data_IF_573959971227
#
_entry.id   IF_573959971227
#
_cell.length_a   1.000
_cell.length_b   1.000
_cell.length_c   1.000
_cell.angle_alpha   90.00
_cell.angle_beta   90.00
_cell.angle_gamma   90.00
#
_symmetry.space_group_name_H-M   'P 1'
#
loop_
_entity.id
_entity.type
_entity.pdbx_description
1 polymer ?
#
# COMPACT_ATOMS: atom_id res chain seq x y z
N UNK A 1 -24.40 -7.09 -12.60
CA UNK A 1 -23.24 -7.64 -11.37
C UNK A 1 -24.01 -8.33 -10.27
N UNK A 2 -23.62 -9.81 -9.99
CA UNK A 2 -24.23 -10.45 -8.55
C UNK A 2 -23.99 -9.39 -7.53
N UNK A 3 -24.31 -9.30 -6.45
CA UNK A 3 -24.10 -8.37 -5.60
C UNK A 3 -24.16 -8.56 -3.94
N UNK A 4 -23.22 -8.63 -3.17
CA UNK A 4 -22.83 -8.94 -2.10
C UNK A 4 -23.93 -8.48 -0.98
N UNK A 5 -24.45 -8.81 -0.37
CA UNK A 5 -25.31 -8.33 0.81
C UNK A 5 -25.51 -8.84 1.82
N UNK A 6 -25.19 -8.68 3.04
CA UNK A 6 -24.89 -8.85 4.79
C UNK A 6 -25.53 -7.95 5.61
N UNK A 7 -25.23 -8.26 6.83
CA UNK A 7 -25.94 -7.51 7.67
C UNK A 7 -25.46 -6.23 8.21
N UNK A 8 -26.28 -5.48 8.28
CA UNK A 8 -25.79 -3.73 8.58
C UNK A 8 -25.16 -3.17 7.24
N UNK A 9 -25.07 -3.45 6.28
CA UNK A 9 -25.19 -3.01 4.75
C UNK A 9 -25.33 -1.24 4.72
N UNK A 10 -26.75 -1.63 4.76
CA UNK A 10 -27.43 -0.12 4.15
C UNK A 10 -26.93 1.05 5.53
N UNK A 11 -26.67 0.72 6.39
CA UNK A 11 -26.33 1.60 7.42
C UNK A 11 -24.50 2.07 7.57
N UNK A 12 -23.82 0.89 6.94
CA UNK A 12 -22.42 1.66 6.44
C UNK A 12 -22.64 2.28 5.14
N UNK A 13 -23.21 1.82 3.91
CA UNK A 13 -23.30 2.30 2.81
C UNK A 13 -22.55 3.81 2.42
N UNK A 14 -23.48 4.71 3.19
CA UNK A 14 -23.57 5.84 3.00
C UNK A 14 -22.54 6.62 4.78
N UNK A 15 -21.97 5.53 5.85
CA UNK A 15 -21.21 6.13 6.60
C UNK A 15 -20.11 7.00 6.69
N UNK A 16 -19.12 6.81 5.34
CA UNK A 16 -17.91 7.53 4.54
C UNK A 16 -18.09 8.56 4.59
N UNK A 17 -19.41 9.29 4.28
CA UNK A 17 -20.24 10.55 4.11
C UNK A 17 -20.61 11.50 5.70
N UNK A 18 -21.10 10.55 6.45
CA UNK A 18 -21.34 10.50 7.98
C UNK A 18 -20.04 10.76 8.79
N UNK A 19 -18.65 10.26 8.63
CA UNK A 19 -17.69 10.21 9.36
C UNK A 19 -17.28 12.11 9.48
N UNK A 20 -17.40 12.92 10.94
CA UNK A 20 -17.08 13.87 10.70
C UNK A 20 -15.75 13.90 10.07
N UNK A 21 -14.99 15.77 10.45
CA UNK A 21 -13.67 15.66 9.76
C UNK A 21 -13.28 16.39 11.42
N UNK A 22 -12.30 15.82 11.51
CA UNK A 22 -11.52 15.73 12.75
C UNK A 22 -10.04 16.89 12.01
N UNK A 23 -9.66 17.75 13.49
CA UNK A 23 -8.18 18.34 13.13
C UNK A 23 -6.99 17.26 13.38
N UNK A 24 -5.72 18.11 12.87
CA UNK A 24 -4.59 17.43 12.82
C UNK A 24 -4.07 18.06 13.68
N UNK A 25 -3.51 17.62 14.91
CA UNK A 25 -2.55 18.10 15.60
C UNK A 25 -1.35 17.57 15.66
N UNK A 26 0.00 18.28 15.38
CA UNK A 26 1.26 18.25 14.87
C UNK A 26 1.74 18.05 16.70
N UNK A 27 2.89 16.90 16.47
CA UNK A 27 3.70 16.27 17.59
C UNK A 27 4.67 16.44 17.43
N UNK A 28 5.64 18.10 17.42
CA UNK A 28 7.01 18.29 16.93
C UNK A 28 7.80 17.77 17.13
N UNK A 29 7.99 16.85 18.80
CA UNK A 29 8.40 15.99 18.90
C UNK A 29 8.93 14.87 18.81
N UNK A 30 8.08 14.67 17.67
CA UNK A 30 8.17 12.99 16.88
C UNK A 30 8.48 13.05 15.39
N UNK A 31 8.79 14.79 15.21
CA UNK A 31 9.07 15.27 13.94
C UNK A 31 10.51 15.12 14.01
N UNK A 32 10.82 14.29 12.14
CA UNK A 32 12.33 14.50 11.89
C UNK A 32 12.90 15.87 11.88
N UNK A 33 14.01 16.21 12.56
CA UNK A 33 14.43 17.37 12.70
C UNK A 33 15.06 17.37 10.73
N UNK A 34 15.13 19.01 10.90
CA UNK A 34 15.43 19.03 9.37
C UNK A 34 16.36 18.75 8.89
N UNK A 35 17.16 18.16 8.33
CA UNK A 35 17.85 17.83 7.53
C UNK A 35 18.45 18.73 6.45
N UNK A 36 19.46 19.36 6.95
CA UNK A 36 19.96 20.31 6.03
C UNK A 36 21.18 20.47 5.10
N UNK A 37 21.35 19.04 5.02
CA UNK A 37 22.27 19.00 3.90
C UNK A 37 22.40 18.11 2.84
N UNK A 38 21.12 16.84 2.91
CA UNK A 38 21.22 15.93 1.91
C UNK A 38 20.69 15.93 0.61
N UNK A 39 19.57 16.98 0.39
CA UNK A 39 18.58 17.39 -0.52
C UNK A 39 19.84 17.60 -1.77
N UNK A 40 20.89 17.50 -2.12
CA UNK A 40 21.46 18.21 -3.07
C UNK A 40 21.86 16.83 -4.13
N UNK A 41 21.56 15.33 -3.63
CA UNK A 41 21.62 14.35 -4.45
C UNK A 41 20.76 13.69 -5.41
N UNK A 42 19.30 14.13 -4.80
CA UNK A 42 18.37 13.31 -5.19
C UNK A 42 17.54 13.99 -6.39
N UNK A 43 17.01 13.94 -7.45
CA UNK A 43 16.34 14.71 -8.63
C UNK A 43 14.90 15.12 -8.02
N UNK A 44 14.21 16.34 -8.03
CA UNK A 44 13.18 16.83 -7.04
C UNK A 44 12.13 16.32 -7.81
N UNK A 45 11.67 15.22 -6.68
CA UNK A 45 10.01 14.71 -7.40
C UNK A 45 9.23 15.92 -7.93
N UNK A 46 8.33 15.38 -8.78
CA UNK A 46 7.21 17.05 -9.86
C UNK A 46 6.52 17.00 -8.28
N UNK A 47 6.82 18.24 -7.58
CA UNK A 47 5.57 18.90 -6.73
C UNK A 47 4.64 18.73 -7.86
N UNK A 48 3.49 17.82 -6.68
CA UNK A 48 2.20 18.41 -7.08
C UNK A 48 1.57 19.40 -6.43
N UNK A 49 1.57 20.99 -7.35
CA UNK A 49 0.45 21.71 -6.73
C UNK A 49 0.46 22.48 -5.60
N UNK A 50 1.68 23.83 -6.01
CA UNK A 50 1.98 25.05 -4.72
C UNK A 50 0.34 25.20 -4.28
N UNK A 51 0.05 24.57 -3.38
CA UNK A 51 -1.30 24.93 -2.74
C UNK A 51 -1.09 25.29 -1.21
N UNK A 52 -1.95 26.75 -1.37
CA UNK A 52 -1.13 26.97 0.29
C UNK A 52 -1.62 25.89 1.16
N UNK A 53 -0.95 25.93 2.21
CA UNK A 53 -1.48 25.79 3.94
C UNK A 53 0.09 26.07 4.41
N UNK A 54 -0.75 27.35 5.97
CA UNK A 54 0.43 27.54 6.27
C UNK A 54 1.08 26.14 7.28
N UNK A 55 1.89 25.71 7.33
CA UNK A 55 2.29 24.62 8.10
C UNK A 55 4.01 23.96 7.31
N UNK A 56 4.88 24.76 8.27
CA UNK A 56 6.21 24.29 8.65
C UNK A 56 7.45 24.13 7.71
N UNK A 57 7.85 25.20 7.04
CA UNK A 57 9.05 24.81 6.49
C UNK A 57 9.96 23.56 6.47
N UNK A 58 9.76 22.62 7.02
CA UNK A 58 10.75 21.48 7.79
C UNK A 58 10.17 19.93 6.84
N UNK A 59 9.19 19.98 6.37
CA UNK A 59 8.66 18.54 6.56
C UNK A 59 9.89 17.87 5.41
N UNK A 60 9.92 16.31 5.75
CA UNK A 60 10.60 15.49 4.59
C UNK A 60 10.30 14.68 3.47
N UNK A 61 8.77 15.33 3.31
CA UNK A 61 7.87 15.08 2.48
C UNK A 61 7.08 13.67 2.82
N UNK A 62 7.17 12.88 4.21
CA UNK A 62 6.45 11.93 4.72
C UNK A 62 6.07 12.16 6.05
N UNK A 63 4.77 11.63 6.30
CA UNK A 63 3.94 11.84 7.01
C UNK A 63 3.51 10.91 8.10
N UNK A 64 3.31 10.44 8.97
CA UNK A 64 2.62 9.82 10.26
C UNK A 64 1.82 9.96 11.06
N UNK A 65 0.41 9.23 11.23
CA UNK A 65 -0.75 9.88 11.32
C UNK A 65 -1.15 8.71 12.69
N UNK A 66 -1.40 9.09 13.92
CA UNK A 66 -1.81 8.54 15.35
C UNK A 66 -3.46 8.53 15.14
N UNK A 67 -4.05 7.45 15.09
CA UNK A 67 -5.53 7.33 15.40
C UNK A 67 -6.33 6.18 14.37
N UNK A 68 -7.59 6.09 14.93
CA UNK A 68 -8.35 5.01 14.23
C UNK A 68 -8.03 5.74 12.97
N UNK A 69 -8.27 5.03 12.12
CA UNK A 69 -7.53 5.37 10.52
C UNK A 69 -9.09 5.63 9.64
N UNK A 70 -9.90 5.26 10.30
CA UNK A 70 -11.59 5.83 9.32
C UNK A 70 -11.18 7.26 9.69
N UNK A 71 -10.98 7.88 11.06
CA UNK A 71 -11.24 9.62 11.11
C UNK A 71 -10.19 10.15 10.76
N UNK A 72 -8.84 9.48 10.60
CA UNK A 72 -7.42 9.91 10.05
C UNK A 72 -7.98 9.95 8.33
N UNK A 73 -8.32 9.31 8.27
CA UNK A 73 -8.34 9.02 6.28
C UNK A 73 -9.34 10.32 6.22
N UNK A 74 -10.68 10.29 6.81
CA UNK A 74 -11.25 11.59 6.70
C UNK A 74 -11.18 12.98 7.35
N UNK A 75 -10.21 13.25 7.94
CA UNK A 75 -9.14 14.43 8.33
C UNK A 75 -8.31 14.65 7.17
N UNK A 76 -7.56 13.91 6.64
CA UNK A 76 -6.44 14.19 5.75
C UNK A 76 -7.19 13.92 4.28
N UNK A 77 -8.02 13.99 4.10
CA UNK A 77 -9.06 13.99 3.05
C UNK A 77 -9.03 14.86 2.06
N UNK A 78 -9.39 16.24 2.61
CA UNK A 78 -9.19 18.07 1.46
C UNK A 78 -7.73 18.32 1.74
N UNK A 79 -6.56 17.40 2.00
CA UNK A 79 -5.31 18.03 1.61
C UNK A 79 -4.42 17.08 0.48
N UNK A 80 -5.11 15.93 0.91
CA UNK A 80 -4.73 14.34 -0.20
C UNK A 80 -6.01 14.32 -1.39
N UNK A 81 -6.79 13.95 -1.21
CA UNK A 81 -7.87 13.54 -2.04
C UNK A 81 -7.71 13.44 -3.80
N UNK A 82 -7.60 12.40 -4.10
CA UNK A 82 -7.37 12.81 -5.55
C UNK A 82 -5.63 12.91 -6.12
N UNK A 83 -4.73 12.57 -4.77
CA UNK A 83 -3.71 13.18 -5.30
C UNK A 83 -2.68 11.72 -4.91
N UNK A 84 -2.71 10.42 -4.24
CA UNK A 84 -2.41 9.73 -3.97
C UNK A 84 -2.03 8.66 -5.07
N UNK A 85 -0.84 7.86 -5.61
CA UNK A 85 -0.67 7.07 -6.35
C UNK A 85 -0.95 6.11 -6.15
N UNK A 86 -0.01 5.29 -5.02
CA UNK A 86 -0.55 3.84 -4.80
C UNK A 86 -1.38 3.67 -3.16
N UNK A 87 -1.65 2.77 -3.19
CA UNK A 87 -2.04 2.65 -1.31
C UNK A 87 -2.11 1.00 -1.16
N UNK A 88 -0.99 1.09 -0.14
CA UNK A 88 -1.32 -0.44 0.35
C UNK A 88 -2.05 -1.32 1.60
N UNK A 89 -2.36 -1.94 1.88
CA UNK A 89 -3.22 -2.05 2.86
C UNK A 89 -3.14 -3.45 3.77
N UNK A 90 -2.89 -3.83 4.99
CA UNK A 90 -3.35 -5.23 4.88
C UNK A 90 -4.14 -5.43 6.34
N UNK A 91 -5.62 -5.41 5.87
CA UNK A 91 -6.32 -5.50 6.77
C UNK A 91 -6.39 -6.85 7.86
N UNK A 92 -6.73 -6.80 8.89
CA UNK A 92 -7.70 -8.00 9.81
C UNK A 92 -7.55 -9.06 8.73
N UNK A 93 -7.14 -10.28 8.58
CA UNK A 93 -7.74 -11.58 7.94
C UNK A 93 -9.10 -12.28 8.67
N UNK A 94 -9.39 -11.76 9.53
CA UNK A 94 -10.41 -12.42 10.51
C UNK A 94 -10.68 -13.84 10.21
N UNK A 95 -9.65 -14.47 10.79
CA UNK A 95 -8.92 -16.08 10.83
C UNK A 95 -9.55 -16.74 12.12
N UNK A 96 -10.15 -15.87 12.78
CA UNK A 96 -10.93 -16.37 14.38
C UNK A 96 -10.01 -17.16 15.05
N UNK A 97 -8.81 -17.48 14.99
CA UNK A 97 -7.89 -17.81 15.97
C UNK A 97 -8.24 -17.17 17.26
N UNK A 98 -8.20 -17.77 17.96
CA UNK A 98 -8.16 -17.79 19.76
C UNK A 98 -7.03 -17.80 20.58
N UNK A 99 -6.01 -16.69 19.76
CA UNK A 99 -5.01 -16.38 20.82
C UNK A 99 -5.51 -15.87 22.19
N UNK A 100 -4.70 -16.27 23.11
CA UNK A 100 -4.82 -16.19 24.77
C UNK A 100 -3.54 -15.52 24.83
N UNK A 101 -3.22 -14.65 25.93
CA UNK A 101 -1.86 -13.96 26.42
C UNK A 101 -2.13 -15.40 27.40
N UNK A 102 -0.57 -14.88 28.44
CA UNK A 102 0.10 -15.66 29.40
C UNK A 102 -1.45 -15.44 30.63
N UNK A 103 -1.82 -14.17 30.73
CA UNK A 103 -2.57 -14.65 32.09
C UNK A 103 -4.00 -15.13 31.39
N UNK A 104 -4.28 -15.60 30.46
CA UNK A 104 -5.93 -16.73 29.24
C UNK A 104 -6.67 -15.68 29.34
N UNK A 105 -5.89 -14.28 29.19
CA UNK A 105 -7.36 -13.16 28.15
C UNK A 105 -7.23 -13.47 26.81
N UNK A 106 -8.32 -13.76 26.19
CA UNK A 106 -7.89 -14.21 24.95
C UNK A 106 -7.57 -12.56 24.40
N UNK A 107 -6.43 -13.06 23.39
CA UNK A 107 -5.73 -12.22 22.67
C UNK A 107 -6.02 -11.71 21.02
N UNK A 108 -6.54 -13.11 20.45
CA UNK A 108 -7.33 -13.48 18.91
C UNK A 108 -8.29 -12.50 18.95
N UNK A 109 -7.80 -11.72 17.93
CA UNK A 109 -8.82 -10.66 17.20
C UNK A 109 -9.86 -10.95 17.10
N UNK A 110 -10.80 -10.74 18.21
CA UNK A 110 -12.36 -10.05 18.23
C UNK A 110 -11.47 -8.45 18.04
N UNK A 111 -12.98 -7.80 16.93
CA UNK A 111 -13.17 -6.33 16.56
C UNK A 111 -13.05 -5.55 18.68
N UNK A 112 -11.75 -5.21 18.56
CA UNK A 112 -11.23 -4.70 19.57
C UNK A 112 -11.02 -3.06 18.74
N UNK A 113 -11.84 -2.67 17.36
CA UNK A 113 -11.54 -1.75 16.82
C UNK A 113 -12.43 -0.96 18.01
N UNK A 114 -11.43 0.23 18.47
CA UNK A 114 -12.07 1.49 19.24
C UNK A 114 -13.35 2.47 18.43
N UNK A 115 -14.31 0.98 18.31
CA UNK A 115 -15.53 1.64 17.88
C UNK A 115 -16.81 1.78 19.18
N UNK A 116 -15.83 2.53 20.32
CA UNK A 116 -16.15 2.87 21.18
C UNK A 116 -17.09 4.96 20.55
N UNK A 117 -17.40 4.57 19.07
CA UNK A 117 -18.55 5.75 18.77
C UNK A 117 -19.72 5.48 19.59
N UNK A 118 -20.41 5.91 20.49
CA UNK A 118 -21.73 5.59 21.25
C UNK A 118 -22.26 5.06 20.34
N UNK A 119 -22.57 5.88 18.63
CA UNK A 119 -23.41 5.43 18.05
C UNK A 119 -23.19 3.66 17.62
N UNK A 120 -21.87 3.31 17.45
CA UNK A 120 -21.89 1.68 17.04
C UNK A 120 -22.08 1.03 17.92
N UNK A 121 -21.90 1.20 19.28
CA UNK A 121 -21.97 0.26 20.50
C UNK A 121 -23.20 0.13 20.91
N UNK A 122 -24.00 1.65 20.20
CA UNK A 122 -25.78 1.12 20.48
C UNK A 122 -26.44 0.56 19.03
N UNK A 123 -25.57 0.63 18.28
CA UNK A 123 -26.21 -0.56 16.96
C UNK A 123 -25.86 -1.43 16.75
N UNK A 124 -24.87 -2.20 17.08
CA UNK A 124 -24.27 -3.66 17.61
C UNK A 124 -24.44 -4.03 18.37
N UNK A 125 -25.01 -3.59 19.46
CA UNK A 125 -26.19 -3.99 20.88
C UNK A 125 -27.56 -4.45 20.33
N UNK A 126 -28.04 -2.94 19.68
CA UNK A 126 -29.58 -3.56 19.01
C UNK A 126 -29.76 -4.56 17.84
N UNK A 127 -28.98 -4.44 17.04
CA UNK A 127 -28.97 -5.34 15.80
C UNK A 127 -28.36 -6.81 16.09
N UNK A 128 -27.12 -7.19 16.73
CA UNK A 128 -26.16 -8.15 16.71
C UNK A 128 -26.51 -9.09 18.27
N UNK A 129 -27.26 -8.34 19.30
CA UNK A 129 -27.59 -8.75 20.54
C UNK A 129 -26.27 -9.60 21.37
N UNK A 130 -25.94 -10.08 22.29
CA UNK A 130 -25.12 -9.81 23.25
C UNK A 130 -24.74 -11.55 22.87
N UNK A 131 -25.30 -12.35 21.88
CA UNK A 131 -24.65 -13.87 22.02
C UNK A 131 -24.38 -14.42 20.50
N UNK A 132 -23.97 -13.31 19.44
CA UNK A 132 -23.51 -13.99 17.90
C UNK A 132 -22.09 -13.75 17.67
N UNK A 133 -21.51 -14.57 18.53
CA UNK A 133 -19.92 -14.74 18.36
C UNK A 133 -19.46 -15.50 17.17
N UNK A 134 -20.46 -16.27 16.31
CA UNK A 134 -20.43 -16.63 14.98
C UNK A 134 -20.73 -16.71 13.99
N UNK A 135 -22.03 -16.34 13.67
CA UNK A 135 -22.74 -15.72 12.65
C UNK A 135 -22.91 -14.93 11.67
N UNK A 136 -22.10 -13.71 12.58
CA UNK A 136 -22.15 -12.24 12.39
C UNK A 136 -20.47 -11.68 11.69
N UNK A 137 -19.56 -12.37 12.07
CA UNK A 137 -18.22 -12.21 12.19
C UNK A 137 -18.06 -11.50 10.88
N UNK A 138 -17.89 -12.42 9.78
CA UNK A 138 -17.85 -11.76 8.68
C UNK A 138 -18.61 -10.36 8.23
N UNK A 139 -20.01 -10.15 8.75
CA UNK A 139 -20.37 -9.37 8.32
C UNK A 139 -20.18 -8.31 9.13
N UNK A 140 -19.48 -8.03 10.31
CA UNK A 140 -18.69 -6.63 10.68
C UNK A 140 -17.77 -6.51 10.36
N UNK A 141 -17.21 -7.66 9.70
CA UNK A 141 -15.55 -7.26 9.43
C UNK A 141 -16.03 -6.49 7.62
N UNK A 142 -16.90 -7.00 6.99
CA UNK A 142 -17.67 -6.24 5.99
C UNK A 142 -17.47 -4.80 6.08
N UNK A 143 -18.76 -4.46 6.98
CA UNK A 143 -19.12 -3.63 8.24
C UNK A 143 -17.82 -2.46 8.19
N UNK A 144 -16.82 -2.75 8.75
CA UNK A 144 -15.73 -2.40 9.60
C UNK A 144 -14.84 -1.68 8.03
N UNK A 145 -14.66 -2.27 6.96
CA UNK A 145 -13.89 -2.34 5.90
C UNK A 145 -14.44 -1.56 4.57
N UNK A 146 -16.07 -1.56 4.54
CA UNK A 146 -16.58 -0.66 3.40
C UNK A 146 -16.55 0.92 3.74
N UNK A 147 -16.68 1.43 4.76
CA UNK A 147 -16.49 3.10 4.85
C UNK A 147 -14.91 3.63 4.40
N UNK A 148 -14.07 2.90 4.88
CA UNK A 148 -12.48 2.47 4.72
C UNK A 148 -12.22 2.52 3.00
N UNK A 149 -12.31 1.26 2.50
CA UNK A 149 -12.49 1.28 1.55
C UNK A 149 -12.89 2.55 0.80
N UNK A 150 -14.04 2.77 0.93
CA UNK A 150 -14.85 4.22 0.11
C UNK A 150 -13.88 5.58 0.31
N UNK A 151 -13.31 5.51 1.43
CA UNK A 151 -12.61 6.81 1.57
C UNK A 151 -11.46 6.60 0.70
N UNK A 152 -10.45 5.45 0.83
CA UNK A 152 -9.60 5.06 -0.16
C UNK A 152 -9.62 5.44 -1.58
N UNK A 153 -10.51 5.12 -2.16
CA UNK A 153 -10.64 5.27 -3.08
C UNK A 153 -11.12 6.96 -3.79
N UNK A 154 -11.13 7.76 -2.78
CA UNK A 154 -11.20 8.92 -3.08
C UNK A 154 -9.99 9.40 -2.72
N UNK A 155 -8.95 9.31 -2.37
CA UNK A 155 -7.66 9.62 -1.97
C UNK A 155 -6.63 9.04 -3.38
N UNK A 156 -7.08 7.95 -3.79
CA UNK A 156 -6.44 7.80 -5.38
C UNK A 156 -6.57 9.17 -6.50
N UNK A 157 -5.53 9.13 -7.02
CA UNK A 157 -5.21 10.01 -8.53
C UNK A 157 -6.28 8.85 -9.41
N UNK A 158 -6.24 9.50 -10.31
CA UNK A 158 -7.20 9.00 -11.76
C UNK A 158 -6.79 7.03 -12.12
N UNK A 159 -5.00 7.47 -12.32
CA UNK A 159 -4.02 6.23 -12.65
C UNK A 159 -3.08 5.45 -11.07
N UNK A 160 -4.45 5.73 -9.98
CA UNK A 160 -3.64 5.29 -8.90
C UNK A 160 -3.88 3.80 -8.74
N UNK A 161 -3.30 3.09 -7.74
CA UNK A 161 -3.67 1.72 -7.82
C UNK A 161 -4.11 1.38 -5.88
N UNK A 162 -4.82 0.34 -5.52
CA UNK A 162 -4.65 -0.10 -4.20
C UNK A 162 -4.24 -1.47 -4.27
N UNK A 163 -3.52 -1.89 -3.40
CA UNK A 163 -3.25 -3.30 -3.28
C UNK A 163 -3.47 -3.57 -2.07
N UNK A 164 -4.27 -4.92 -1.83
CA UNK A 164 -4.51 -5.31 -0.39
C UNK A 164 -4.26 -6.79 -0.05
N UNK A 165 -3.40 -6.82 1.00
CA UNK A 165 -3.13 -8.43 1.46
C UNK A 165 -4.38 -9.15 2.06
N UNK A 166 -4.65 -10.13 1.97
CA UNK A 166 -5.52 -11.31 2.36
C UNK A 166 -5.18 -12.28 2.72
N UNK A 167 -5.60 -13.31 3.35
CA UNK A 167 -5.85 -14.88 3.11
C UNK A 167 -7.12 -15.14 2.34
N UNK A 168 -7.18 -16.88 2.28
CA UNK A 168 -8.79 -17.24 1.68
C UNK A 168 -9.79 -17.00 2.85
N UNK A 169 -9.75 -16.65 4.27
CA UNK A 169 -10.88 -16.21 4.89
C UNK A 169 -11.65 -15.35 4.57
N UNK A 170 -11.39 -14.14 4.12
CA UNK A 170 -11.92 -12.69 3.60
C UNK A 170 -11.53 -12.88 2.32
N UNK A 171 -10.89 -12.97 1.63
CA UNK A 171 -10.33 -12.99 0.20
C UNK A 171 -11.57 -12.80 -0.65
N UNK A 172 -13.03 -13.81 -1.20
CA UNK A 172 -14.11 -13.95 -1.78
C UNK A 172 -14.99 -12.69 -1.06
N UNK A 173 -15.15 -12.00 0.40
CA UNK A 173 -15.69 -11.12 0.37
C UNK A 173 -15.34 -9.69 0.60
N UNK A 174 -13.47 -9.52 0.18
CA UNK A 174 -13.22 -8.60 -0.03
C UNK A 174 -13.02 -8.31 -1.52
N UNK A 175 -12.97 -9.01 -2.38
CA UNK A 175 -13.16 -9.29 -3.64
C UNK A 175 -14.46 -8.40 -4.23
N UNK A 176 -15.24 -9.02 -3.48
CA UNK A 176 -16.53 -8.84 -3.89
C UNK A 176 -16.68 -6.75 -3.44
N UNK A 177 -16.51 -6.36 -2.44
CA UNK A 177 -16.24 -4.86 -1.34
C UNK A 177 -15.44 -4.41 -2.94
N UNK A 178 -14.52 -4.62 -3.42
CA UNK A 178 -13.83 -3.87 -4.50
C UNK A 178 -14.18 -3.94 -5.52
N UNK A 179 -14.97 -5.00 -6.21
CA UNK A 179 -15.70 -5.34 -7.03
C UNK A 179 -17.00 -4.04 -7.03
N UNK A 180 -17.48 -4.20 -6.06
CA UNK A 180 -18.78 -3.42 -5.86
C UNK A 180 -18.30 -1.47 -5.91
N UNK A 181 -17.05 -1.29 -5.24
CA UNK A 181 -16.42 0.06 -4.36
C UNK A 181 -15.67 0.38 -6.00
N UNK A 182 -14.73 -0.23 -6.48
CA UNK A 182 -14.11 0.05 -7.59
C UNK A 182 -14.45 -0.46 -8.95
N UNK A 183 -15.53 -0.86 -9.26
CA UNK A 183 -16.08 -1.65 -10.59
C UNK A 183 -15.07 -2.56 -10.65
N UNK A 184 -15.61 -3.98 -11.28
CA UNK A 184 -15.02 -5.16 -11.59
C UNK A 184 -14.18 -4.85 -13.08
N UNK A 185 -14.47 -4.11 -14.06
CA UNK A 185 -13.80 -3.79 -14.93
C UNK A 185 -12.18 -2.84 -14.43
N UNK A 186 -12.40 -2.28 -13.35
CA UNK A 186 -11.06 -2.12 -12.78
C UNK A 186 -10.15 -2.58 -12.33
N UNK A 187 -10.55 -4.00 -12.14
CA UNK A 187 -9.57 -5.15 -11.48
C UNK A 187 -8.07 -4.95 -12.12
N UNK A 188 -7.28 -4.86 -11.52
CA UNK A 188 -6.02 -5.01 -12.29
C UNK A 188 -5.60 -6.99 -12.31
N UNK A 189 -5.77 -7.38 -11.03
CA UNK A 189 -5.59 -8.41 -11.19
C UNK A 189 -4.86 -8.93 -9.60
N UNK A 190 -5.05 -10.38 -9.24
CA UNK A 190 -4.71 -10.95 -7.78
C UNK A 190 -3.36 -11.89 -8.26
N UNK A 191 -2.36 -11.07 -7.19
CA UNK A 191 -1.37 -11.97 -7.04
C UNK A 191 -1.34 -13.32 -5.71
N UNK A 192 -0.70 -13.94 -5.56
CA UNK A 192 -0.64 -15.29 -4.65
C UNK A 192 1.12 -15.62 -4.17
N UNK A 193 1.22 -14.98 -3.37
CA UNK A 193 2.21 -14.52 -2.10
C UNK A 193 2.51 -16.02 -1.51
N UNK A 194 3.26 -16.55 -2.02
CA UNK A 194 4.09 -17.94 -1.31
C UNK A 194 5.28 -18.04 0.05
N UNK A 195 4.45 -17.34 1.35
CA UNK A 195 5.37 -16.86 2.36
C UNK A 195 5.55 -17.83 3.23
N UNK A 196 5.31 -19.24 3.55
CA UNK A 196 5.17 -20.39 4.35
C UNK A 196 5.71 -21.56 3.48
N UNK A 197 6.06 -22.59 4.03
CA UNK A 197 6.33 -23.76 3.89
C UNK A 197 5.31 -24.58 5.02
N UNK A 198 4.34 -24.90 4.88
CA UNK A 198 3.98 -26.31 6.06
C UNK A 198 4.09 -27.49 5.06
N UNK A 199 5.19 -28.21 6.34
CA UNK A 199 4.92 -30.01 6.39
C UNK A 199 4.23 -30.78 7.35
N UNK A 200 3.64 -30.23 7.94
CA UNK A 200 2.05 -31.01 8.27
C UNK A 200 1.15 -31.85 7.27
N UNK A 201 1.00 -32.97 8.06
CA UNK A 201 0.32 -33.84 7.11
C UNK A 201 -1.20 -33.30 7.26
N UNK A 202 -1.85 -33.03 6.18
CA UNK A 202 -3.36 -32.49 6.09
C UNK A 202 -3.70 -33.04 5.02
N UNK A 203 -4.67 -32.66 4.08
CA UNK A 203 -5.46 -32.61 2.83
C UNK A 203 -4.72 -31.76 2.04
N UNK A 204 -4.78 -30.38 2.11
CA UNK A 204 -4.09 -29.13 1.78
C UNK A 204 -3.51 -28.18 2.44
N UNK A 205 -2.31 -27.87 2.14
CA UNK A 205 -1.13 -27.24 2.76
C UNK A 205 -1.32 -25.92 2.11
N UNK A 206 -2.24 -25.24 3.19
CA UNK A 206 -2.51 -23.81 2.38
C UNK A 206 -1.12 -22.84 2.60
N UNK A 207 0.16 -22.68 1.99
CA UNK A 207 1.42 -22.18 1.97
C UNK A 207 1.01 -20.50 1.20
N UNK A 208 0.38 -20.21 1.22
CA UNK A 208 0.16 -18.96 0.53
C UNK A 208 -0.96 -17.87 0.89
N UNK A 209 -0.49 -16.72 0.91
CA UNK A 209 -1.85 -15.39 0.91
C UNK A 209 -2.44 -15.08 -0.49
N UNK A 210 -2.82 -13.76 -1.09
CA UNK A 210 -3.13 -13.38 -1.69
C UNK A 210 -2.94 -11.67 -1.50
N UNK A 211 -2.96 -11.09 -2.76
CA UNK A 211 -2.49 -9.08 -2.74
C UNK A 211 -3.62 -8.88 -4.05
N UNK A 212 -4.57 -8.70 -3.57
CA UNK A 212 -5.42 -7.86 -4.65
C UNK A 212 -5.45 -6.63 -4.94
N UNK A 213 -4.98 -6.58 -6.07
CA UNK A 213 -4.72 -5.37 -6.99
C UNK A 213 -5.92 -4.62 -7.42
N UNK A 214 -6.56 -3.32 -7.42
CA UNK A 214 -7.23 -2.60 -8.15
C UNK A 214 -6.90 -1.45 -8.81
N UNK A 215 -7.33 -0.59 -9.76
CA UNK A 215 -7.04 0.90 -10.20
C UNK A 215 -8.51 1.50 -10.05
N UNK A 216 -8.10 3.01 -9.82
CA UNK A 216 -9.54 3.69 -9.99
C UNK A 216 -9.77 3.89 -11.34
N UNK A 217 -9.27 3.88 -11.94
CA UNK A 217 -9.23 3.55 -13.29
C UNK A 217 -8.09 3.15 -14.39
N UNK A 218 -8.84 1.60 -14.32
CA UNK A 218 -7.66 0.70 -15.40
C UNK A 218 -7.40 1.39 -16.83
N UNK A 219 -8.47 2.42 -17.18
CA UNK A 219 -8.67 2.65 -19.12
C UNK A 219 -6.93 3.77 -18.62
N UNK A 220 -6.55 4.36 -17.58
CA UNK A 220 -5.07 5.61 -17.06
C UNK A 220 -4.47 4.54 -17.20
N UNK A 221 -4.20 3.44 -16.48
CA UNK A 221 -2.77 2.86 -16.21
C UNK A 221 -2.27 2.44 -17.52
N UNK A 222 -0.58 2.61 -17.19
CA UNK A 222 0.22 1.80 -18.32
C UNK A 222 0.45 0.82 -18.68
N UNK A 223 -0.13 0.45 -20.28
CA UNK A 223 -0.56 -1.05 -20.72
C UNK A 223 0.52 -2.05 -19.57
N UNK A 224 1.86 -1.46 -20.04
CA UNK A 224 3.14 -2.80 -19.11
C UNK A 224 3.57 -1.51 -17.71
N UNK A 225 3.57 -2.30 -16.76
CA UNK A 225 4.40 -1.94 -15.04
C UNK A 225 5.63 -2.23 -15.50
N UNK A 226 6.63 -1.44 -15.86
CA UNK A 226 8.21 -1.17 -16.40
C UNK A 226 9.09 -0.80 -15.17
N UNK A 227 9.40 -1.11 -14.02
CA UNK A 227 10.01 -0.96 -13.09
C UNK A 227 11.34 0.59 -13.66
N UNK A 228 11.23 1.23 -12.12
CA UNK A 228 12.39 2.23 -12.87
C UNK A 228 14.00 1.78 -13.16
N UNK A 229 14.05 0.18 -12.85
CA UNK A 229 15.48 -0.53 -12.80
C UNK A 229 15.45 -0.09 -14.65
N UNK A 230 14.69 -0.22 -14.84
CA UNK A 230 14.84 -0.32 -16.60
C UNK A 230 15.59 0.88 -16.83
N UNK A 231 15.57 2.20 -15.99
CA UNK A 231 16.01 3.42 -16.51
C UNK A 231 17.33 3.62 -15.87
N UNK A 232 17.75 2.64 -15.04
CA UNK A 232 18.81 2.44 -14.78
C UNK A 232 19.79 1.28 -15.58
N UNK A 233 19.24 0.74 -15.97
CA UNK A 233 19.28 -0.54 -17.11
C UNK A 233 19.82 0.16 -18.28
N UNK A 234 18.59 1.13 -18.93
CA UNK A 234 19.23 1.81 -19.80
C UNK A 234 20.12 2.98 -20.31
N UNK A 235 20.40 4.06 -18.78
CA UNK A 235 21.22 4.56 -18.60
C UNK A 235 22.49 3.65 -18.52
N UNK A 236 22.64 2.45 -17.74
CA UNK A 236 23.81 1.81 -17.88
C UNK A 236 24.47 1.16 -19.28
N UNK A 237 23.08 0.63 -20.22
CA UNK A 237 23.74 0.45 -21.53
C UNK A 237 24.10 1.18 -22.43
N UNK A 238 23.56 2.45 -22.21
CA UNK A 238 24.02 3.61 -22.69
C UNK A 238 25.46 4.15 -22.74
N UNK A 239 25.86 3.91 -21.24
CA UNK A 239 27.19 4.34 -21.16
C UNK A 239 28.27 3.49 -21.08
N UNK A 240 28.27 1.98 -21.38
CA UNK A 240 28.92 0.98 -21.69
C UNK A 240 28.84 1.17 -23.45
N UNK A 241 27.45 1.35 -24.27
CA UNK A 241 27.87 1.78 -25.86
C UNK A 241 29.20 3.20 -25.71
N UNK A 242 28.34 3.84 -25.06
CA UNK A 242 29.65 5.48 -25.02
C UNK A 242 31.47 4.86 -24.57
N UNK A 243 31.68 3.61 -24.08
CA UNK A 243 33.21 3.61 -23.32
C UNK A 243 33.03 2.27 -24.62
N UNK A 244 32.54 1.72 -25.29
CA UNK A 244 33.11 0.93 -26.40
C UNK A 244 33.04 1.84 -27.75
N UNK A 245 32.57 3.71 -27.49
CA UNK A 245 32.86 3.97 -28.81
C UNK A 245 34.17 4.88 -28.80
N UNK A 246 34.42 5.42 -27.36
CA UNK A 246 35.56 6.35 -26.69
C UNK A 246 36.68 5.34 -26.49
N UNK A 247 36.86 4.15 -26.02
CA UNK A 247 37.71 3.38 -25.93
C UNK A 247 38.04 2.09 -26.44
N UNK A 248 38.34 1.85 -27.95
CA UNK A 248 38.34 0.72 -28.72
C UNK A 248 39.16 -0.25 -28.09
N UNK A 249 40.20 -0.10 -27.18
CA UNK A 249 41.10 -1.12 -26.77
C UNK A 249 39.99 -1.50 -25.88
N UNK A 250 40.48 -2.95 -25.44
CA UNK A 250 39.80 -3.95 -24.29
C UNK A 250 40.53 -3.48 -23.08
N UNK A 251 41.87 -3.77 -22.78
CA UNK A 251 42.16 -3.13 -21.69
C UNK A 251 42.15 -1.86 -21.32
N UNK A 252 42.21 -1.00 -21.62
CA UNK A 252 41.49 0.68 -21.47
C UNK A 252 40.43 0.90 -21.41
N UNK A 253 39.28 -0.21 -22.26
CA UNK A 253 37.95 0.17 -21.53
C UNK A 253 37.54 -0.13 -20.57
N UNK A 254 38.14 -1.59 -19.90
CA UNK A 254 37.95 -1.86 -18.84
C UNK A 254 38.55 -1.48 -17.50
N UNK A 255 39.53 -0.66 -17.55
CA UNK A 255 39.85 0.46 -17.11
C UNK A 255 39.52 1.53 -16.24
N UNK A 256 39.01 2.16 -17.42
CA UNK A 256 38.29 3.58 -17.21
C UNK A 256 36.93 3.36 -16.79
N UNK A 257 36.12 2.11 -17.16
CA UNK A 257 35.23 1.53 -16.90
C UNK A 257 34.84 1.64 -15.17
N UNK A 258 35.84 0.59 -14.91
CA UNK A 258 36.00 0.52 -13.56
C UNK A 258 36.01 1.66 -12.88
N UNK A 259 37.09 2.70 -13.06
CA UNK A 259 37.16 4.01 -12.73
C UNK A 259 36.13 4.84 -12.51
N UNK A 260 34.93 4.59 -13.29
CA UNK A 260 33.47 5.31 -13.29
C UNK A 260 32.47 4.51 -12.50
N UNK A 261 32.74 3.18 -12.53
CA UNK A 261 31.88 2.25 -11.76
C UNK A 261 31.77 2.42 -10.60
N UNK A 262 33.27 2.69 -9.70
CA UNK A 262 33.28 2.62 -8.37
C UNK A 262 33.28 4.21 -7.83
N UNK A 263 33.09 5.12 -9.08
CA UNK A 263 32.53 6.46 -8.62
C UNK A 263 30.88 6.26 -8.34
N UNK A 264 30.38 5.63 -9.10
CA UNK A 264 28.78 5.53 -9.40
C UNK A 264 28.46 4.54 -8.62
N UNK A 265 29.03 3.29 -8.41
CA UNK A 265 28.27 1.67 -7.77
C UNK A 265 27.12 1.81 -6.75
N UNK A 266 27.27 3.37 -5.81
CA UNK A 266 26.13 3.68 -4.88
C UNK A 266 24.59 3.66 -5.52
N UNK A 267 25.04 4.25 -6.94
CA UNK A 267 23.31 4.73 -7.48
C UNK A 267 23.07 3.64 -8.63
N UNK A 268 24.14 2.78 -8.30
CA UNK A 268 23.38 1.58 -9.48
C UNK A 268 22.86 0.90 -9.24
N UNK A 269 21.93 0.70 -7.72
CA UNK A 269 21.36 -0.50 -7.03
C UNK A 269 19.94 -0.64 -8.47
N UNK A 270 19.74 -1.84 -9.02
CA UNK A 270 19.88 -3.15 -8.45
C UNK A 270 21.38 -3.69 -9.10
N UNK A 271 21.84 -2.88 -10.35
CA UNK A 271 22.82 -3.48 -11.30
C UNK A 271 24.14 -3.23 -10.34
N UNK A 272 25.02 -2.88 -9.62
CA UNK A 272 25.96 -2.97 -8.69
C UNK A 272 26.79 -4.05 -8.71
N UNK A 273 26.37 -5.17 -9.60
CA UNK A 273 27.21 -6.25 -9.86
C UNK A 273 27.85 -6.40 -11.17
N UNK A 274 27.26 -5.27 -12.09
CA UNK A 274 27.91 -5.39 -13.56
C UNK A 274 29.14 -4.41 -13.55
N UNK A 275 30.09 -5.03 -13.48
CA UNK A 275 31.72 -4.13 -12.90
C UNK A 275 32.39 -4.61 -14.18
N UNK A 276 31.97 -5.37 -15.30
CA UNK A 276 32.82 -5.85 -16.26
C UNK A 276 32.79 -5.48 -17.57
N UNK A 277 33.34 -5.02 -18.49
CA UNK A 277 32.96 -4.53 -20.00
C UNK A 277 33.68 -4.95 -20.79
N UNK A 278 32.84 -5.31 -21.84
CA UNK A 278 33.55 -6.35 -23.35
C UNK A 278 32.91 -5.17 -25.09
N UNK A 279 33.76 -5.96 -25.80
CA UNK A 279 32.86 -5.58 -27.08
C UNK A 279 31.68 -5.42 -27.31
N UNK A 280 31.15 -6.84 -25.99
CA UNK A 280 29.80 -7.29 -26.19
C UNK A 280 28.84 -6.38 -25.66
N UNK A 281 29.44 -5.44 -24.54
CA UNK A 281 28.52 -4.49 -23.59
C UNK A 281 29.10 -5.04 -21.80
N UNK A 282 28.19 -3.95 -21.13
CA UNK A 282 28.59 -4.49 -19.73
C UNK A 282 27.89 -5.73 -19.00
N UNK A 283 28.53 -6.59 -18.43
CA UNK A 283 28.21 -7.84 -17.99
C UNK A 283 28.58 -8.00 -16.56
#
# INVERSE_FOLDING_TARGET
>A
MPVLNWIGKDAVVAHDAQVPFRLLHDVPELACPPQAEERASLPPLPLAGEGRGEGGANSTGNLIVEGDNLLALKALLPHYGGQVKCIYIDPPYNTGQDERDEEGRRTGWIYSDNVNSPQMREWLGKVVGAEAEDLTRHDKWLCMMYPRLKLLKRFLRDDGVIFASIDDTELASLRMLLDEIFGSGNRVGTMVWKNVTDNNPTQIASEHEYVLCYARDKSKLPKEWKSANLAVKTNLLDVGEQFIRDCPEQEQRQEEYTKWFRKTKDQLWPFDRYKYIDEGGIY
#
